data_IF_865799883633
#
_entry.id   IF_865799883633
#
_cell.length_a   1.000
_cell.length_b   1.000
_cell.length_c   1.000
_cell.angle_alpha   90.00
_cell.angle_beta   90.00
_cell.angle_gamma   90.00
#
_symmetry.space_group_name_H-M   'P 1'
#
loop_
_entity.id
_entity.type
_entity.pdbx_description
1 polymer ?
#
# COMPACT_ATOMS: atom_id res chain seq x y z
N UNK A 1 3.58 -5.03 -11.21
CA UNK A 1 1.91 -5.77 -11.21
C UNK A 1 1.53 -4.67 -11.86
N UNK A 2 0.18 -4.45 -12.54
CA UNK A 2 -0.63 -3.75 -12.69
C UNK A 2 -2.40 -4.31 -12.58
N UNK A 3 -2.76 -3.24 -11.48
CA UNK A 3 -4.28 -3.56 -11.18
C UNK A 3 -5.10 -3.09 -11.85
N UNK A 4 -6.62 -4.07 -11.79
CA UNK A 4 -7.88 -3.77 -13.09
C UNK A 4 -8.32 -2.25 -12.58
N UNK A 5 -8.40 -2.61 -10.56
CA UNK A 5 -9.06 -1.21 -10.02
C UNK A 5 -10.91 -1.22 -10.27
N UNK A 6 -11.01 -2.44 -10.86
CA UNK A 6 -12.45 -2.83 -10.95
C UNK A 6 -13.67 -3.31 -9.72
N UNK A 7 -12.81 -4.38 -9.37
CA UNK A 7 -13.53 -4.92 -8.29
C UNK A 7 -11.94 -5.35 -7.18
N UNK A 8 -12.49 -5.61 -5.82
CA UNK A 8 -11.15 -6.21 -5.23
C UNK A 8 -11.02 -7.59 -5.18
N UNK A 9 -11.86 -8.16 -5.99
CA UNK A 9 -11.71 -9.66 -5.95
C UNK A 9 -10.85 -9.94 -7.33
N UNK A 10 -10.66 -9.32 -8.47
CA UNK A 10 -10.42 -9.03 -9.76
C UNK A 10 -8.85 -8.43 -9.05
N UNK A 11 -8.34 -7.34 -8.41
CA UNK A 11 -7.36 -6.92 -7.98
C UNK A 11 -6.45 -7.89 -7.16
N UNK A 12 -7.31 -8.72 -6.02
CA UNK A 12 -6.26 -9.75 -5.69
C UNK A 12 -6.67 -10.87 -6.37
N UNK A 13 -7.05 -11.46 -7.51
CA UNK A 13 -7.17 -12.39 -8.42
C UNK A 13 -5.40 -12.05 -8.96
N UNK A 14 -5.72 -10.91 -9.58
CA UNK A 14 -3.89 -10.63 -10.36
C UNK A 14 -2.94 -10.83 -9.56
N UNK A 15 -3.07 -9.84 -8.18
CA UNK A 15 -2.11 -10.41 -6.96
C UNK A 15 -1.72 -11.97 -6.84
N UNK A 16 -2.57 -12.59 -6.29
CA UNK A 16 -2.39 -14.03 -6.36
C UNK A 16 -1.69 -14.85 -7.52
N UNK A 17 -2.21 -14.35 -9.02
CA UNK A 17 -1.20 -14.90 -10.23
C UNK A 17 0.13 -14.60 -10.07
N UNK A 18 0.38 -13.25 -9.29
CA UNK A 18 1.47 -12.48 -9.30
C UNK A 18 2.18 -13.40 -8.32
N UNK A 19 1.95 -13.60 -6.97
CA UNK A 19 2.60 -14.67 -6.29
C UNK A 19 2.72 -15.62 -6.61
N UNK A 20 2.19 -16.43 -7.39
CA UNK A 20 2.00 -17.55 -7.28
C UNK A 20 3.27 -17.76 -8.80
N UNK A 21 3.59 -16.79 -9.55
CA UNK A 21 4.40 -17.02 -10.59
C UNK A 21 6.11 -16.78 -9.58
N UNK A 22 6.00 -16.56 -8.41
CA UNK A 22 7.52 -16.26 -7.66
C UNK A 22 8.20 -17.39 -7.24
N UNK A 23 8.95 -17.39 -6.87
CA UNK A 23 9.32 -18.54 -5.50
C UNK A 23 9.37 -17.91 -4.24
N UNK A 24 8.86 -18.71 -3.09
CA UNK A 24 8.53 -17.55 -1.88
C UNK A 24 9.77 -18.64 -1.05
N UNK A 25 9.83 -17.57 0.38
CA UNK A 25 8.65 -16.25 0.90
C UNK A 25 8.23 -15.26 0.57
N UNK A 26 7.13 -14.37 0.59
CA UNK A 26 7.13 -12.95 -0.29
C UNK A 26 6.77 -11.81 0.73
N UNK A 27 7.68 -10.72 0.64
CA UNK A 27 7.02 -10.10 1.51
C UNK A 27 5.49 -9.44 0.12
N UNK A 28 4.66 -9.04 0.93
CA UNK A 28 3.79 -8.01 0.11
C UNK A 28 3.47 -7.22 0.66
N UNK A 29 4.15 -5.89 -0.44
CA UNK A 29 4.02 -4.36 0.29
C UNK A 29 3.10 -3.61 -0.79
N UNK A 30 1.95 -2.90 0.32
CA UNK A 30 0.37 -2.51 -0.35
C UNK A 30 0.54 -0.20 0.20
N UNK A 31 0.63 0.02 -1.10
CA UNK A 31 -0.12 1.54 -0.84
C UNK A 31 -1.58 1.75 -0.44
N UNK A 32 -1.56 2.73 -0.06
CA UNK A 32 -3.03 3.15 0.06
C UNK A 32 -4.08 2.14 -0.01
N UNK A 33 -5.00 2.31 -1.33
CA UNK A 33 -5.96 1.14 -1.09
C UNK A 33 -5.21 -0.74 -1.47
N UNK A 34 -4.06 -0.54 -2.13
CA UNK A 34 -3.18 -1.60 -2.18
C UNK A 34 -3.28 -2.40 -0.73
N UNK A 35 -2.99 -1.54 0.41
CA UNK A 35 -3.40 -2.41 1.90
C UNK A 35 -4.81 -3.14 1.72
N UNK A 36 -5.56 -2.87 0.97
CA UNK A 36 -7.11 -3.60 1.21
C UNK A 36 -6.53 -4.98 0.09
N UNK A 37 -5.80 -4.67 -0.91
CA UNK A 37 -5.22 -6.39 -1.78
C UNK A 37 -4.90 -6.86 -0.65
N UNK A 38 -3.45 -6.54 -0.26
CA UNK A 38 -2.90 -7.19 0.59
C UNK A 38 -2.94 -8.07 1.23
N UNK A 39 -4.54 -7.01 2.49
CA UNK A 39 -4.68 -7.53 3.34
C UNK A 39 -5.84 -9.10 2.93
N UNK A 40 -6.42 -9.15 1.91
CA UNK A 40 -6.62 -10.75 1.41
C UNK A 40 -5.83 -11.37 0.44
N UNK A 41 -4.89 -10.52 -0.59
CA UNK A 41 -3.89 -11.81 -1.41
C UNK A 41 -2.49 -12.47 -0.39
N UNK A 42 -2.72 -11.53 0.65
CA UNK A 42 -1.69 -12.23 1.63
C UNK A 42 -2.07 -13.07 2.66
N UNK A 43 -3.28 -13.65 2.58
CA UNK A 43 -4.15 -15.77 3.05
C UNK A 43 -3.25 -16.76 2.47
N UNK A 44 -2.34 -15.93 0.56
CA UNK A 44 -1.81 -16.92 -0.20
C UNK A 44 -0.43 -17.45 0.84
N UNK A 45 -0.16 -18.95 0.74
CA UNK A 45 0.90 -19.87 1.67
C UNK A 45 2.25 -18.94 1.73
N UNK A 46 2.10 -18.65 0.34
CA UNK A 46 3.72 -17.98 -0.26
C UNK A 46 4.32 -16.69 0.53
N UNK A 47 3.17 -16.14 1.06
CA UNK A 47 3.42 -14.60 1.74
C UNK A 47 3.79 -14.71 2.95
N UNK A 48 4.70 -14.47 3.33
CA UNK A 48 5.53 -14.49 4.49
C UNK A 48 5.18 -13.13 5.64
N UNK A 49 4.88 -12.30 5.23
CA UNK A 49 4.87 -11.11 5.84
C UNK A 49 3.92 -9.78 4.98
N UNK A 50 3.54 -8.98 5.58
CA UNK A 50 3.06 -7.78 4.87
C UNK A 50 4.00 -6.24 5.57
N UNK A 51 3.56 -5.52 3.98
CA UNK A 51 4.36 -3.99 4.47
C UNK A 51 2.80 -3.16 3.97
N UNK A 52 2.24 -2.19 4.92
CA UNK A 52 1.61 -1.08 4.69
C UNK A 52 2.46 -0.09 4.45
N UNK A 53 2.29 0.86 3.45
CA UNK A 53 2.72 2.44 3.29
C UNK A 53 1.95 3.05 3.28
N UNK A 54 1.62 4.26 3.94
CA UNK A 54 0.02 4.97 4.55
C UNK A 54 -0.89 4.14 3.81
N UNK A 55 -1.58 2.91 3.92
CA UNK A 55 -2.48 2.12 3.52
C UNK A 55 -3.40 1.41 4.41
N UNK A 56 -4.65 1.17 3.68
CA UNK A 56 -5.35 1.40 4.43
C UNK A 56 -5.47 -0.60 4.95
N UNK A 57 -5.93 -0.84 6.20
CA UNK A 57 -5.81 -2.57 6.88
C UNK A 57 -7.11 -2.73 7.20
N UNK A 58 -7.86 -3.14 6.83
CA UNK A 58 -9.41 -3.20 7.03
C UNK A 58 -9.74 -4.31 7.72
N UNK A 59 -10.14 -4.41 9.00
CA UNK A 59 -11.04 -5.94 9.31
C UNK A 59 -11.83 -6.37 8.81
N UNK A 60 -12.68 -7.61 8.88
CA UNK A 60 -13.11 -8.55 7.98
C UNK A 60 -14.14 -7.62 7.91
N UNK A 61 -15.07 -7.53 7.12
CA UNK A 61 -17.05 -6.70 6.59
C UNK A 61 -15.96 -5.30 6.06
N UNK A 62 -15.12 -4.77 6.74
CA UNK A 62 -14.56 -3.23 6.45
C UNK A 62 -14.23 -3.00 4.99
N UNK A 63 -14.52 -2.23 4.32
CA UNK A 63 -13.90 -1.79 3.16
C UNK A 63 -13.57 0.15 3.05
N UNK A 64 -13.00 0.15 2.24
CA UNK A 64 -11.85 1.82 1.86
C UNK A 64 -13.77 2.75 2.24
N UNK A 65 -14.64 2.24 1.59
CA UNK A 65 -15.62 2.98 1.52
C UNK A 65 -16.43 3.35 3.20
N UNK A 66 -16.04 1.98 4.01
CA UNK A 66 -16.59 2.01 5.30
C UNK A 66 -15.62 2.73 6.01
N UNK A 67 -14.79 2.75 5.98
CA UNK A 67 -13.66 3.61 6.82
C UNK A 67 -13.22 4.58 6.75
N UNK A 68 -13.95 5.59 4.97
CA UNK A 68 -13.85 6.55 4.99
C UNK A 68 -15.23 7.76 5.34
N UNK A 69 -16.29 6.36 5.53
CA UNK A 69 -17.67 7.00 5.53
C UNK A 69 -17.62 8.21 6.78
N UNK A 70 -17.03 8.36 7.75
CA UNK A 70 -17.64 8.80 8.87
C UNK A 70 -16.17 9.68 9.21
N UNK A 71 -15.49 10.71 8.55
CA UNK A 71 -13.76 11.21 9.10
C UNK A 71 -14.15 12.14 10.34
N UNK A 72 -12.92 11.66 10.86
CA UNK A 72 -13.08 12.75 12.34
C UNK A 72 -13.01 13.97 11.78
N UNK A 73 -14.27 14.62 12.56
CA UNK A 73 -14.18 16.50 12.64
C UNK A 73 -12.78 16.67 12.33
N UNK A 74 -12.52 17.83 11.16
CA UNK A 74 -11.68 18.54 11.00
C UNK A 74 -10.29 17.64 10.59
N UNK A 75 -10.40 16.66 9.97
CA UNK A 75 -9.45 15.77 9.10
C UNK A 75 -10.11 16.20 7.86
N UNK A 76 -8.50 16.04 7.04
CA UNK A 76 -8.45 16.28 5.76
C UNK A 76 -9.56 15.24 5.22
N UNK A 77 -10.00 15.63 3.71
CA UNK A 77 -11.10 15.22 3.33
C UNK A 77 -10.53 15.16 1.79
N UNK A 78 -10.14 13.50 1.63
CA UNK A 78 -9.96 13.34 0.10
C UNK A 78 -10.71 14.38 -1.09
N UNK A 79 -9.96 14.79 -1.86
CA UNK A 79 -10.57 15.74 -3.19
C UNK A 79 -10.93 14.54 -4.21
N UNK A 80 -12.23 13.61 -3.91
CA UNK A 80 -12.45 12.40 -4.67
C UNK A 80 -13.60 13.26 -4.86
N UNK A 81 -13.99 13.38 -6.94
CA UNK A 81 -14.79 13.26 -7.37
C UNK A 81 -16.02 12.85 -7.72
N UNK A 82 -17.60 13.49 -7.88
CA UNK A 82 -18.71 12.10 -7.63
C UNK A 82 -18.21 11.13 -8.72
N UNK A 83 -19.04 10.13 -8.51
CA UNK A 83 -18.88 8.59 -9.17
C UNK A 83 -19.58 8.76 -10.45
N UNK A 84 -18.52 8.94 -11.88
CA UNK A 84 -19.19 8.47 -13.00
C UNK A 84 -19.18 7.07 -13.70
N UNK A 85 -20.24 6.75 -14.08
CA UNK A 85 -20.64 5.37 -14.69
C UNK A 85 -19.49 4.23 -13.74
N UNK A 86 -19.80 4.36 -12.41
CA UNK A 86 -19.33 3.35 -11.86
C UNK A 86 -17.42 3.67 -11.08
N UNK A 87 -16.94 4.98 -11.69
CA UNK A 87 -15.64 4.93 -11.30
C UNK A 87 -15.43 6.52 -10.68
N UNK A 88 -14.30 6.19 -9.59
CA UNK A 88 -14.40 7.75 -9.10
C UNK A 88 -12.69 8.01 -9.71
N UNK A 89 -12.20 9.58 -9.30
CA UNK A 89 -11.22 10.06 -9.55
C UNK A 89 -11.16 11.15 -8.18
N UNK A 90 -9.65 11.00 -8.27
CA UNK A 90 -9.34 12.57 -7.42
C UNK A 90 -9.29 13.90 -8.24
N UNK A 91 -9.76 15.12 -7.47
CA UNK A 91 -9.87 16.40 -8.66
C UNK A 91 -8.25 16.76 -9.11
N UNK A 92 -8.19 16.64 -10.26
CA UNK A 92 -6.65 16.45 -10.55
C UNK A 92 -6.03 18.42 -10.01
N UNK A 93 -6.68 19.46 -10.01
CA UNK A 93 -6.07 20.69 -9.53
C UNK A 93 -5.63 20.34 -8.26
N UNK A 94 -6.56 19.49 -7.20
CA UNK A 94 -5.89 19.79 -5.87
C UNK A 94 -5.00 18.19 -5.32
N UNK A 95 -4.80 17.15 -6.79
CA UNK A 95 -3.84 16.32 -6.54
C UNK A 95 -2.84 16.31 -5.73
N UNK A 96 -2.21 17.24 -6.32
CA UNK A 96 -0.32 17.77 -5.69
C UNK A 96 -0.29 18.15 -4.53
N UNK A 97 -1.45 18.97 -3.97
CA UNK A 97 -2.06 19.40 -2.79
C UNK A 97 -2.13 18.42 -1.57
N UNK A 98 -3.24 17.52 -2.43
CA UNK A 98 -3.55 16.49 -1.17
C UNK A 98 -3.29 15.09 -1.12
N UNK A 99 -2.42 14.83 -2.31
CA UNK A 99 -1.98 13.33 -2.67
C UNK A 99 -0.16 13.53 -3.09
N UNK A 100 0.21 14.32 -3.51
CA UNK A 100 2.01 14.27 -3.83
C UNK A 100 2.54 16.25 -3.29
N UNK A 101 2.11 15.99 -1.72
CA UNK A 101 2.49 17.78 -1.31
C UNK A 101 4.00 17.97 -1.35
N UNK A 102 5.03 16.83 -1.38
CA UNK A 102 6.28 16.92 -1.17
C UNK A 102 6.91 16.07 -1.97
N UNK A 103 6.59 16.42 -3.30
CA UNK A 103 7.03 15.92 -4.58
C UNK A 103 7.15 16.71 -5.57
N UNK A 104 7.81 16.66 -6.64
CA UNK A 104 8.67 17.73 -7.19
C UNK A 104 7.03 18.24 -8.22
N UNK A 105 6.93 19.52 -8.47
CA UNK A 105 5.40 19.79 -9.41
C UNK A 105 5.64 19.20 -10.28
N UNK A 106 6.63 19.16 -11.41
CA UNK A 106 6.07 18.72 -12.76
C UNK A 106 5.26 17.06 -12.47
N UNK A 107 6.61 16.43 -11.62
CA UNK A 107 6.08 15.08 -11.37
C UNK A 107 4.82 15.03 -10.34
N UNK A 108 4.83 15.65 -10.02
CA UNK A 108 3.33 15.26 -8.98
C UNK A 108 2.10 16.04 -10.34
N UNK A 109 2.30 16.79 -11.23
CA UNK A 109 1.49 17.29 -12.56
C UNK A 109 1.14 16.12 -13.06
N UNK A 110 2.27 15.31 -13.77
CA UNK A 110 2.31 14.16 -14.49
C UNK A 110 1.36 12.78 -13.61
N UNK A 111 1.90 13.12 -12.12
CA UNK A 111 0.96 11.69 -11.47
C UNK A 111 -0.38 12.27 -11.55
N UNK A 112 -0.96 13.56 -11.74
CA UNK A 112 -1.78 13.70 -11.66
C UNK A 112 -2.75 13.32 -12.79
N UNK A 113 -2.01 13.60 -13.80
CA UNK A 113 -2.59 13.14 -15.37
C UNK A 113 -2.62 11.45 -15.73
N UNK A 114 -1.89 10.58 -14.90
CA UNK A 114 -1.95 9.71 -14.90
C UNK A 114 -2.58 8.66 -14.20
N UNK A 115 -3.37 9.07 -13.77
CA UNK A 115 -4.74 8.33 -13.29
C UNK A 115 -5.52 7.27 -13.73
N UNK A 116 -5.62 6.69 -13.27
CA UNK A 116 -6.43 5.34 -13.42
C UNK A 116 -7.77 5.58 -12.74
N UNK A 117 -9.10 5.03 -13.79
CA UNK A 117 -10.92 4.93 -12.74
C UNK A 117 -10.60 4.11 -11.57
N UNK A 118 -10.93 4.63 -10.78
CA UNK A 118 -10.71 4.16 -9.48
C UNK A 118 -12.54 3.20 -9.08
N UNK A 119 -12.77 1.93 -9.99
CA UNK A 119 -13.97 1.44 -9.19
C UNK A 119 -15.16 1.46 -7.98
N UNK A 120 -16.42 1.76 -8.01
CA UNK A 120 -16.81 1.91 -6.52
C UNK A 120 -17.17 0.46 -5.87
N UNK A 121 -17.28 -0.58 -6.97
CA UNK A 121 -16.60 -2.28 -6.27
C UNK A 121 -15.63 -2.48 -5.59
N UNK A 122 -14.30 -1.80 -6.36
CA UNK A 122 -13.14 -1.90 -5.66
C UNK A 122 -13.15 -1.25 -4.12
N UNK A 123 -13.60 0.13 -4.53
CA UNK A 123 -13.44 1.34 -3.56
C UNK A 123 -14.50 0.53 -1.92
N UNK A 124 -15.80 -0.66 -2.67
CA UNK A 124 -16.66 -1.11 -1.57
C UNK A 124 -16.17 -2.26 -0.74
N UNK A 125 -15.41 -3.02 -1.98
CA UNK A 125 -15.18 -4.18 -1.74
C UNK A 125 -14.51 -4.46 -0.03
N UNK A 126 -15.39 -5.52 0.37
CA UNK A 126 -14.81 -5.89 1.72
C UNK A 126 -13.95 -6.96 2.25
N UNK A 127 -12.92 -6.55 3.33
CA UNK A 127 -11.87 -7.89 3.60
C UNK A 127 -12.98 -9.03 4.38
N UNK A 128 -12.83 -10.35 3.87
CA UNK A 128 -13.27 -11.43 4.38
C UNK A 128 -12.16 -12.21 5.52
N UNK A 129 -11.17 -11.99 5.21
CA UNK A 129 -9.98 -12.78 6.21
C UNK A 129 -8.71 -11.81 5.84
N UNK A 130 -8.59 -11.25 6.72
CA UNK A 130 -7.65 -10.34 6.82
C UNK A 130 -6.37 -11.04 7.86
N UNK A 131 -5.65 -11.01 6.67
CA UNK A 131 -3.91 -11.55 6.66
C UNK A 131 -3.13 -11.04 8.22
N UNK A 132 -3.30 -10.16 8.35
CA UNK A 132 -2.79 -9.24 9.17
C UNK A 132 -3.19 -10.11 10.49
N UNK A 133 -4.20 -10.42 10.84
CA UNK A 133 -4.19 -11.42 11.86
C UNK A 133 -3.58 -12.40 12.64
N UNK A 134 -3.05 -13.16 11.54
CA UNK A 134 -2.13 -14.51 10.97
C UNK A 134 -0.72 -14.62 10.52
N UNK A 135 -0.70 -12.50 10.04
CA UNK A 135 1.15 -12.91 9.98
C UNK A 135 1.49 -11.46 10.28
N UNK A 136 2.57 -11.61 10.36
CA UNK A 136 3.69 -10.67 10.77
C UNK A 136 3.51 -9.28 9.95
N UNK A 137 3.35 -7.92 10.37
CA UNK A 137 3.09 -6.86 9.36
C UNK A 137 3.79 -5.56 10.11
N UNK A 138 4.20 -4.91 8.90
CA UNK A 138 4.99 -3.65 9.02
C UNK A 138 4.15 -2.70 8.33
N UNK A 139 3.83 -1.01 8.97
CA UNK A 139 3.55 -0.29 8.61
C UNK A 139 4.44 1.63 8.79
N UNK A 140 4.50 1.65 7.41
CA UNK A 140 4.87 3.60 7.74
C UNK A 140 3.10 4.86 7.64
N UNK A 141 4.05 4.70 8.65
CA UNK A 141 2.58 6.37 8.62
C UNK A 141 3.31 7.55 8.31
N UNK A 142 2.55 8.25 7.35
CA UNK A 142 3.20 9.87 6.68
C UNK A 142 2.34 10.87 7.67
N UNK A 143 3.15 11.53 8.37
CA UNK A 143 2.57 12.68 9.27
C UNK A 143 1.83 13.73 8.46
N UNK A 144 2.33 14.20 7.34
CA UNK A 144 1.07 14.99 6.43
C UNK A 144 0.60 14.60 5.43
N UNK A 145 -0.05 13.44 5.42
CA UNK A 145 -1.22 12.89 4.79
C UNK A 145 -2.14 13.38 5.00
N UNK A 146 -3.43 13.66 3.54
CA UNK A 146 -4.42 14.57 3.68
C UNK A 146 -5.12 12.99 2.90
N UNK A 147 -4.69 12.06 2.30
CA UNK A 147 -5.71 11.01 1.84
C UNK A 147 -6.03 9.71 2.75
N UNK A 148 -5.13 9.63 3.30
CA UNK A 148 -5.64 8.40 5.07
C UNK A 148 -4.90 9.70 5.83
N UNK A 149 -5.71 10.69 6.67
CA UNK A 149 -5.56 11.19 8.05
C UNK A 149 -4.58 10.00 8.93
N UNK A 150 -3.39 10.71 9.33
CA UNK A 150 -2.46 10.04 10.06
C UNK A 150 -2.89 9.22 11.08
N UNK A 151 -3.92 9.66 11.72
CA UNK A 151 -4.34 9.01 13.13
C UNK A 151 -5.56 7.93 12.79
N UNK A 152 -5.99 7.89 11.76
CA UNK A 152 -6.44 6.83 10.72
C UNK A 152 -5.51 5.39 10.52
N UNK A 153 -3.93 6.18 9.82
CA UNK A 153 -3.16 5.32 9.80
C UNK A 153 -2.89 4.61 11.15
N UNK A 154 -2.90 5.23 12.29
CA UNK A 154 -2.15 4.75 13.07
C UNK A 154 -3.39 3.62 14.31
N UNK A 155 -4.44 4.07 14.03
CA UNK A 155 -5.19 3.48 14.34
C UNK A 155 -5.61 1.97 13.89
N UNK A 156 -5.22 1.82 12.55
CA UNK A 156 -5.47 0.37 11.58
C UNK A 156 -3.89 0.24 11.51
N UNK A 157 -2.68 0.45 12.03
CA UNK A 157 -1.47 0.11 12.29
C UNK A 157 -1.35 -0.25 13.76
N UNK A 158 -2.49 0.09 14.19
CA UNK A 158 -2.20 -0.31 16.44
C UNK A 158 -2.82 -1.87 16.18
N UNK A 159 -4.20 -1.71 15.25
CA UNK A 159 -5.14 -2.68 15.59
C UNK A 159 -4.66 -3.76 14.89
N UNK A 160 -4.18 -3.52 13.67
CA UNK A 160 -3.41 -5.22 12.88
C UNK A 160 -1.63 -5.43 13.71
N UNK A 161 -1.83 -4.84 15.38
CA UNK A 161 -0.48 -4.86 15.65
C UNK A 161 1.02 -5.07 14.51
N UNK A 162 0.81 -4.22 13.69
CA UNK A 162 2.13 -3.93 12.63
C UNK A 162 3.45 -3.16 13.49
N UNK A 163 4.68 -3.31 13.57
CA UNK A 163 5.75 -2.81 13.64
C UNK A 163 5.84 -1.49 12.89
N UNK A 164 5.43 -0.35 13.38
CA UNK A 164 5.01 0.71 13.02
C UNK A 164 6.41 2.04 12.89
N UNK A 165 6.55 2.97 12.13
CA UNK A 165 7.48 3.70 11.92
C UNK A 165 6.84 4.53 11.33
N UNK A 166 6.80 6.17 11.43
CA UNK A 166 6.38 7.45 11.05
C UNK A 166 7.53 8.29 10.32
N UNK A 167 6.90 8.69 9.15
CA UNK A 167 7.77 10.02 8.58
C UNK A 167 6.84 11.19 8.21
N UNK A 168 7.81 12.39 8.00
CA UNK A 168 7.40 13.10 7.56
C UNK A 168 6.96 13.22 6.21
N UNK A 169 5.69 13.37 5.66
CA UNK A 169 5.94 12.66 4.16
C UNK A 169 4.42 13.14 3.57
N UNK A 170 3.68 13.58 2.40
CA UNK A 170 2.58 13.57 1.46
C UNK A 170 1.97 11.97 1.33
N UNK A 171 0.65 11.69 0.72
CA UNK A 171 0.45 10.35 0.46
C UNK A 171 1.63 9.87 -0.68
N UNK A 172 2.69 10.30 -1.12
CA UNK A 172 3.63 9.89 -1.76
C UNK A 172 4.93 9.42 -1.79
N UNK A 173 4.81 9.24 -0.49
CA UNK A 173 6.29 8.39 0.55
C UNK A 173 6.97 7.86 -0.22
N UNK A 174 6.68 7.35 -1.00
CA UNK A 174 7.20 6.11 -2.03
C UNK A 174 8.55 6.61 -3.27
N UNK A 175 7.59 8.18 -3.35
CA UNK A 175 8.41 8.98 -4.25
C UNK A 175 8.94 9.96 -3.89
N UNK A 176 8.70 10.67 -2.94
CA UNK A 176 9.48 11.67 -1.92
C UNK A 176 10.58 10.95 -0.75
N UNK A 177 10.36 9.72 -0.55
CA UNK A 177 11.44 9.51 0.49
C UNK A 177 11.52 7.58 0.37
N UNK A 178 11.86 7.30 -0.93
CA UNK A 178 11.99 5.75 -0.99
C UNK A 178 12.65 5.07 -0.11
N UNK A 179 13.63 5.73 0.03
CA UNK A 179 15.24 5.01 1.12
C UNK A 179 13.91 4.19 2.60
N UNK A 180 12.92 5.73 2.98
CA UNK A 180 12.89 4.95 4.37
C UNK A 180 11.46 4.02 4.28
N UNK A 181 11.08 3.83 2.68
CA UNK A 181 9.96 2.74 2.05
C UNK A 181 11.02 1.64 2.29
N UNK A 182 11.90 1.55 1.35
CA UNK A 182 13.15 0.62 1.28
C UNK A 182 13.59 0.18 2.26
N UNK A 183 14.08 0.71 3.44
CA UNK A 183 14.44 0.36 4.58
C UNK A 183 13.50 -0.33 5.58
N UNK A 184 11.93 0.16 5.54
CA UNK A 184 11.17 -0.85 5.98
C UNK A 184 10.69 -2.12 5.45
N UNK A 185 10.58 -2.34 4.28
CA UNK A 185 10.84 -3.63 3.50
C UNK A 185 12.10 -4.23 3.92
N UNK A 186 13.51 -3.85 3.94
CA UNK A 186 14.41 -4.30 3.90
C UNK A 186 14.70 -5.04 5.47
N UNK A 187 14.15 -4.09 6.70
CA UNK A 187 13.90 -4.71 8.07
C UNK A 187 13.01 -5.86 8.22
N UNK A 188 11.95 -6.14 7.89
CA UNK A 188 11.47 -7.48 7.48
C UNK A 188 12.27 -8.52 6.82
N UNK A 189 13.49 -8.60 6.02
CA UNK A 189 14.07 -9.61 6.15
C UNK A 189 15.32 -9.93 7.00
N UNK A 190 15.87 -8.98 7.77
CA UNK A 190 16.45 -9.00 8.72
C UNK A 190 15.96 -9.67 9.96
N UNK A 191 14.48 -9.64 10.18
CA UNK A 191 13.27 -10.06 11.38
C UNK A 191 13.45 -11.72 11.58
N UNK A 192 13.97 -12.29 10.28
CA UNK A 192 13.82 -13.42 10.14
C UNK A 192 15.57 -14.06 10.42
N UNK A 193 15.15 -14.99 11.21
CA UNK A 193 16.72 -15.52 12.16
C UNK A 193 17.12 -16.35 11.22
N UNK A 194 16.70 -16.91 10.19
CA UNK A 194 17.13 -17.75 9.12
C UNK A 194 18.00 -17.07 7.81
N UNK A 195 18.12 -16.09 7.69
CA UNK A 195 18.61 -15.02 6.73
C UNK A 195 19.78 -14.00 7.31
N UNK A 196 20.66 -14.49 8.50
CA UNK A 196 21.59 -13.84 8.39
C UNK A 196 22.83 -13.82 7.90
N UNK A 197 22.65 -14.94 6.67
CA UNK A 197 24.24 -14.95 5.99
C UNK A 197 23.80 -14.28 4.73
N UNK A 198 24.42 -13.63 4.19
CA UNK A 198 24.16 -13.12 2.82
C UNK A 198 22.69 -12.50 1.80
N UNK A 199 22.37 -11.16 2.22
CA UNK A 199 22.32 -10.23 1.42
C UNK A 199 22.87 -8.46 1.85
N UNK A 200 23.72 -8.03 1.15
CA UNK A 200 24.13 -6.62 0.82
C UNK A 200 22.48 -5.81 -0.28
N UNK A 201 23.00 -4.57 0.70
CA UNK A 201 21.79 -3.22 0.65
C UNK A 201 21.85 -2.65 -1.11
N UNK A 202 22.33 -3.43 -2.14
CA UNK A 202 22.44 -3.40 -3.24
C UNK A 202 21.16 -4.09 -4.54
N UNK A 203 20.33 -4.73 -4.07
CA UNK A 203 19.28 -4.89 -4.71
C UNK A 203 17.82 -4.02 -4.79
N UNK A 204 17.45 -3.74 -3.71
CA UNK A 204 16.16 -3.07 -3.81
C UNK A 204 16.44 -1.46 -4.51
N UNK A 205 17.88 -1.16 -4.45
CA UNK A 205 17.22 0.47 -4.96
C UNK A 205 17.25 0.62 -6.70
N UNK A 206 16.93 -0.43 -7.40
CA UNK A 206 16.75 -0.48 -8.49
C UNK A 206 15.55 -0.58 -9.20
N UNK A 207 14.19 -0.84 -7.99
CA UNK A 207 13.02 -1.58 -8.96
C UNK A 207 11.87 -0.81 -8.33
N UNK A 208 12.06 0.62 -7.14
CA UNK A 208 11.43 1.49 -6.79
C UNK A 208 10.29 2.64 -8.12
N UNK A 209 11.27 3.05 -9.10
CA UNK A 209 10.99 3.17 -10.10
C UNK A 209 10.06 3.47 -11.40
N UNK A 210 9.45 2.37 -11.19
CA UNK A 210 8.52 1.93 -11.87
C UNK A 210 7.53 1.25 -11.67
N UNK A 211 6.85 1.68 -10.17
CA UNK A 211 5.19 0.56 -10.15
C UNK A 211 4.63 1.55 -8.77
N UNK A 212 3.78 2.36 -9.36
CA UNK A 212 2.27 3.13 -8.83
C UNK A 212 1.38 1.62 -8.50
N UNK A 213 1.60 1.35 -7.36
CA UNK A 213 1.05 0.69 -6.50
C UNK A 213 0.90 -0.58 -6.09
N UNK A 214 1.79 -1.54 -6.36
CA UNK A 214 2.20 -2.80 -5.35
C UNK A 214 3.54 -3.69 -5.84
N UNK A 215 4.45 -3.70 -4.89
CA UNK A 215 5.65 -4.68 -5.40
C UNK A 215 5.54 -5.83 -4.67
N UNK A 216 6.26 -6.53 -5.62
CA UNK A 216 6.00 -8.34 -4.87
C UNK A 216 7.28 -8.79 -5.22
N UNK A 217 8.24 -8.05 -4.06
CA UNK A 217 9.64 -8.26 -3.61
C UNK A 217 9.92 -9.92 -3.59
N UNK A 218 10.98 -10.27 -4.63
CA UNK A 218 11.36 -12.16 -4.98
C UNK A 218 11.90 -12.04 -3.38
N UNK A 219 11.97 -12.98 -3.13
CA UNK A 219 13.23 -13.74 -2.01
C UNK A 219 14.51 -13.75 -2.42
N UNK A 220 15.81 -13.46 -2.47
CA UNK A 220 16.57 -14.25 -3.19
C UNK A 220 17.26 -15.22 -2.93
N UNK A 221 17.47 -16.34 -4.23
CA UNK A 221 18.13 -17.40 -3.98
C UNK A 221 19.49 -17.01 -3.76
N UNK A 222 19.90 -18.19 -2.98
CA UNK A 222 21.39 -18.14 -2.92
C UNK A 222 21.97 -19.30 -3.76
N UNK A 223 22.41 -18.94 -5.21
CA UNK A 223 23.04 -19.97 -6.21
C UNK A 223 24.17 -20.73 -4.92
N UNK A 224 23.73 -22.13 -4.84
CA UNK A 224 24.97 -22.61 -4.27
C UNK A 224 26.27 -22.71 -5.34
#
# INVERSE_FOLDING_TARGET
MQNPTITLADDVAVTNRTIDAQDGPLVLVGHSYGGVVITEAGNNPKVARLAYIEAFAPDSGESVGSLIKDPVPGAPVPPILPPQAGFVFLNRSKFAASFAADVEPELAAFMADSQVPWGLDALNGRATKPAWKSKPSWYLVSRDDKMIPPDGQRAMSKRARSKTIEVKGSHSVYVSQPEAVADLIAEQHRASNSWRSRFAALACRRSIETACSFIVAPGCRSSG
#
